data_IF_826531127172
#
_entry.id   IF_826531127172
#
_cell.length_a   1.000
_cell.length_b   1.000
_cell.length_c   1.000
_cell.angle_alpha   90.00
_cell.angle_beta   90.00
_cell.angle_gamma   90.00
#
_symmetry.space_group_name_H-M   'P 1'
#
loop_
_entity.id
_entity.type
_entity.pdbx_description
1 polymer ?
#
# COMPACT_ATOMS: atom_id res chain seq x y z
N UNK A 1 16.13 43.94 -8.23
CA UNK A 1 15.18 43.40 -7.66
C UNK A 1 13.93 42.18 -8.34
N UNK A 2 13.59 42.56 -9.42
CA UNK A 2 12.60 41.60 -10.28
C UNK A 2 13.71 40.14 -10.25
N UNK A 3 14.53 39.76 -10.24
CA UNK A 3 15.60 38.15 -10.25
C UNK A 3 15.67 37.83 -9.31
N UNK A 4 16.03 38.37 -8.10
CA UNK A 4 16.20 38.06 -6.98
C UNK A 4 14.49 37.32 -6.38
N UNK A 5 13.54 38.05 -6.57
CA UNK A 5 11.88 37.73 -6.53
C UNK A 5 11.63 36.33 -7.12
N UNK A 6 11.86 36.26 -8.26
CA UNK A 6 12.05 35.43 -9.33
C UNK A 6 12.74 34.16 -9.08
N UNK A 7 13.88 34.21 -8.46
CA UNK A 7 14.72 32.92 -7.90
C UNK A 7 14.00 32.53 -6.07
N UNK A 8 13.49 33.33 -5.60
CA UNK A 8 12.83 33.39 -4.42
C UNK A 8 11.58 32.58 -4.36
N UNK A 9 10.62 32.51 -5.63
CA UNK A 9 9.80 32.15 -6.09
C UNK A 9 9.90 30.70 -6.74
N UNK A 10 11.35 30.59 -7.49
CA UNK A 10 11.74 29.64 -7.97
C UNK A 10 11.75 28.60 -7.18
N UNK A 11 12.18 28.69 -5.59
CA UNK A 11 13.00 28.07 -4.76
C UNK A 11 11.90 27.48 -3.56
N UNK A 12 10.80 28.51 -3.40
CA UNK A 12 9.59 28.67 -2.65
C UNK A 12 8.75 26.86 -3.86
N UNK A 13 8.72 27.30 -5.22
CA UNK A 13 8.17 26.20 -5.70
C UNK A 13 8.58 24.64 -5.82
N UNK A 14 9.88 25.08 -5.57
CA UNK A 14 11.29 23.46 -5.38
C UNK A 14 10.73 22.99 -4.23
N UNK A 15 10.74 23.86 -2.98
CA UNK A 15 10.50 23.32 -1.28
C UNK A 15 8.97 22.70 -1.56
N UNK A 16 7.92 23.43 -2.29
CA UNK A 16 6.73 22.76 -2.38
C UNK A 16 6.53 21.50 -3.17
N UNK A 17 7.25 21.50 -4.09
CA UNK A 17 7.27 20.08 -4.69
C UNK A 17 7.76 19.07 -4.12
N UNK A 18 8.75 19.19 -3.08
CA UNK A 18 9.34 18.35 -2.39
C UNK A 18 8.56 18.24 -1.17
N UNK A 19 8.04 19.14 -0.37
CA UNK A 19 6.97 18.21 0.53
C UNK A 19 6.16 17.41 0.21
N UNK A 20 5.65 17.46 -1.18
CA UNK A 20 4.55 16.49 -1.49
C UNK A 20 4.64 15.28 -1.37
N UNK A 21 6.37 14.94 -1.60
CA UNK A 21 6.51 13.71 -0.94
C UNK A 21 6.75 13.37 0.52
N UNK A 22 6.38 13.69 1.14
CA UNK A 22 6.62 13.87 2.70
C UNK A 22 5.11 13.45 2.93
N UNK A 23 3.85 13.38 2.12
CA UNK A 23 2.22 13.68 2.45
C UNK A 23 1.98 11.86 2.00
N UNK A 24 1.69 10.50 2.83
CA UNK A 24 1.12 9.25 2.13
C UNK A 24 0.29 9.62 1.40
N UNK A 25 0.45 8.47 0.18
CA UNK A 25 -1.01 8.18 -0.49
C UNK A 25 -2.09 7.29 -0.18
N UNK A 26 -3.21 7.26 -0.16
CA UNK A 26 -3.87 5.74 -0.46
C UNK A 26 -3.56 5.63 -1.56
N UNK A 27 -3.36 4.05 -1.82
CA UNK A 27 -3.57 3.35 -3.03
C UNK A 27 -4.49 2.77 -3.51
N UNK A 28 -5.61 2.85 -2.97
CA UNK A 28 -6.51 2.36 -3.38
C UNK A 28 -8.06 3.62 -2.35
N UNK A 29 -7.98 4.69 -2.92
CA UNK A 29 -8.75 5.57 -2.29
C UNK A 29 -10.11 5.29 -1.79
N UNK A 30 -10.91 4.27 -2.31
CA UNK A 30 -12.18 4.24 -2.26
C UNK A 30 -12.65 2.50 -2.89
N UNK A 31 -13.97 2.51 -3.01
CA UNK A 31 -14.34 0.70 -3.35
C UNK A 31 -14.71 0.93 -4.25
N UNK A 32 -14.84 2.12 -5.47
CA UNK A 32 -15.59 1.98 -6.72
C UNK A 32 -14.68 1.35 -7.62
N UNK A 33 -13.11 1.09 -7.07
CA UNK A 33 -11.78 0.86 -8.08
C UNK A 33 -11.96 -0.77 -8.05
N UNK A 34 -12.48 -0.95 -7.16
CA UNK A 34 -12.23 -3.10 -6.70
C UNK A 34 -12.77 -3.49 -8.01
N UNK A 35 -12.21 -4.56 -8.67
CA UNK A 35 -13.13 -5.61 -9.21
C UNK A 35 -12.77 -6.97 -9.30
N UNK A 36 -11.50 -6.81 -8.29
CA UNK A 36 -10.76 -8.94 -7.67
C UNK A 36 -10.22 -8.46 -6.75
N UNK A 37 -10.47 -9.02 -5.36
CA UNK A 37 -9.76 -8.91 -4.39
C UNK A 37 -9.43 -9.90 -3.48
N UNK A 38 -8.05 -10.65 -4.00
CA UNK A 38 -8.15 -12.26 -3.20
C UNK A 38 -6.98 -11.82 -2.05
N UNK A 39 -7.31 -12.80 -0.76
CA UNK A 39 -6.26 -12.77 0.42
C UNK A 39 -5.94 -13.72 0.32
N UNK A 40 -4.39 -14.19 0.85
CA UNK A 40 -3.80 -15.49 1.67
C UNK A 40 -3.13 -15.44 3.07
N UNK A 41 -3.21 -16.21 3.76
CA UNK A 41 -2.60 -16.26 5.08
C UNK A 41 -1.21 -16.92 4.73
N UNK A 42 -0.66 -16.12 4.77
CA UNK A 42 1.30 -16.58 4.59
C UNK A 42 1.91 -17.27 5.85
N UNK A 43 2.55 -18.39 5.74
CA UNK A 43 3.31 -18.93 6.98
C UNK A 43 4.47 -19.83 6.40
N UNK A 44 5.35 -18.91 6.47
CA UNK A 44 6.59 -18.94 5.51
C UNK A 44 6.27 -19.66 4.45
N UNK A 45 6.47 -20.73 3.47
CA UNK A 45 6.09 -21.56 2.59
C UNK A 45 5.26 -21.58 2.27
N UNK A 46 4.49 -21.68 3.69
CA UNK A 46 2.89 -22.27 3.19
C UNK A 46 1.84 -21.24 2.81
N UNK A 47 0.81 -21.42 2.17
CA UNK A 47 0.16 -20.00 1.54
C UNK A 47 -1.79 -20.83 1.88
N UNK A 48 -1.82 -20.01 2.60
CA UNK A 48 -3.61 -20.52 2.07
C UNK A 48 -4.34 -19.93 1.78
N UNK A 49 -5.14 -19.81 0.77
CA UNK A 49 -6.43 -18.43 0.19
C UNK A 49 -7.44 -18.47 1.34
N UNK A 50 -7.65 -17.19 1.64
CA UNK A 50 -8.96 -17.09 2.68
C UNK A 50 -9.75 -16.62 1.72
N UNK A 51 -9.76 -16.07 1.01
CA UNK A 51 -10.72 -15.31 -0.25
C UNK A 51 -12.32 -15.40 -0.04
N UNK A 52 -12.48 -16.51 -0.42
CA UNK A 52 -14.34 -17.19 -0.03
C UNK A 52 -14.59 -17.51 1.92
N UNK A 53 -13.57 -17.28 3.07
CA UNK A 53 -14.43 -17.17 4.27
C UNK A 53 -14.06 -15.96 4.26
N UNK A 54 -13.64 -14.98 3.96
CA UNK A 54 -13.18 -13.57 4.46
C UNK A 54 -14.85 -12.81 4.01
N UNK A 55 -15.53 -11.62 5.09
CA UNK A 55 -15.80 -10.44 4.31
C UNK A 55 -15.43 -9.86 3.43
N UNK A 56 -15.71 -9.97 2.13
CA UNK A 56 -15.14 -8.99 0.81
C UNK A 56 -15.32 -7.71 1.01
N UNK A 57 -16.36 -7.14 1.91
CA UNK A 57 -16.77 -6.11 1.85
C UNK A 57 -15.96 -5.39 3.18
N UNK A 58 -15.72 -6.04 3.99
CA UNK A 58 -14.66 -5.65 4.97
C UNK A 58 -13.42 -5.44 4.60
N UNK A 59 -13.08 -6.43 4.41
CA UNK A 59 -11.97 -6.22 3.16
C UNK A 59 -11.25 -5.39 2.39
N UNK A 60 -12.69 -4.49 1.67
CA UNK A 60 -12.28 -3.76 0.53
C UNK A 60 -12.03 -2.32 1.03
N UNK A 61 -13.05 -2.22 2.28
CA UNK A 61 -13.04 -0.63 3.32
C UNK A 61 -11.87 -0.73 4.11
N UNK A 62 -10.91 -2.03 4.41
CA UNK A 62 -9.89 -1.93 5.17
C UNK A 62 -8.75 -1.40 4.22
N UNK A 63 -8.40 -1.92 3.28
CA UNK A 63 -7.82 -1.58 1.88
C UNK A 63 -7.79 -0.28 1.74
N UNK A 64 -9.40 0.28 1.85
CA UNK A 64 -9.03 1.84 1.33
C UNK A 64 -8.40 2.49 2.84
N UNK A 65 -8.22 2.30 3.86
CA UNK A 65 -7.23 2.80 5.03
C UNK A 65 -6.11 3.14 4.75
N UNK A 66 -5.17 2.20 3.85
CA UNK A 66 -3.97 1.71 3.92
C UNK A 66 -3.35 3.09 3.08
N UNK A 67 -2.29 3.24 4.32
CA UNK A 67 -1.23 4.30 3.67
C UNK A 67 0.04 3.95 3.29
N UNK A 68 0.53 4.59 2.16
CA UNK A 68 1.95 4.29 1.99
C UNK A 68 2.51 5.66 1.67
N UNK A 69 3.61 5.35 1.87
CA UNK A 69 5.24 6.66 1.28
C UNK A 69 5.83 6.73 0.29
N UNK A 70 5.37 8.22 -0.28
CA UNK A 70 5.22 8.18 -1.73
C UNK A 70 6.77 7.53 -2.28
N UNK A 71 7.43 8.20 -1.52
CA UNK A 71 9.27 7.47 -2.31
C UNK A 71 9.32 6.31 -2.22
N UNK A 72 9.09 5.68 -3.14
CA UNK A 72 9.32 3.97 -3.62
C UNK A 72 11.32 3.69 -3.54
N UNK A 73 11.00 2.84 -3.04
CA UNK A 73 12.47 1.45 -2.93
C UNK A 73 12.26 0.66 -3.86
N UNK A 74 13.40 0.11 -4.64
CA UNK A 74 13.99 -0.74 -5.40
C UNK A 74 13.05 -1.99 -5.16
N UNK A 75 12.26 -2.99 -5.31
CA UNK A 75 12.04 -4.07 -5.30
C UNK A 75 13.14 -4.98 -5.30
N UNK A 76 13.54 -5.35 -4.00
CA UNK A 76 14.15 -6.77 -3.77
C UNK A 76 13.68 -7.89 -3.24
N UNK A 77 14.61 -9.32 -3.04
CA UNK A 77 14.02 -10.25 -2.44
C UNK A 77 13.55 -10.05 -1.56
N UNK A 78 12.60 -10.02 -0.97
CA UNK A 78 12.45 -10.32 0.96
C UNK A 78 12.01 -11.74 1.07
N UNK A 79 11.94 -12.01 2.37
CA UNK A 79 11.67 -13.25 2.93
C UNK A 79 9.99 -13.69 3.28
N UNK A 80 9.79 -14.08 2.80
CA UNK A 80 7.88 -14.28 2.98
C UNK A 80 7.90 -14.81 4.51
N UNK A 81 8.46 -15.46 5.47
CA UNK A 81 8.43 -15.77 6.64
C UNK A 81 8.15 -14.18 7.19
N UNK A 82 8.42 -13.01 6.88
CA UNK A 82 7.77 -11.56 7.16
C UNK A 82 6.50 -11.00 6.63
N UNK A 83 6.31 -12.01 5.48
CA UNK A 83 4.59 -11.79 5.47
C UNK A 83 3.87 -12.80 6.11
N UNK A 84 2.26 -12.10 6.80
CA UNK A 84 1.35 -12.69 7.40
C UNK A 84 0.34 -12.48 6.21
N UNK A 85 -0.18 -11.90 5.68
CA UNK A 85 -0.59 -11.58 4.74
C UNK A 85 -0.52 -11.37 3.52
N UNK A 86 -0.70 -12.19 2.14
CA UNK A 86 -0.40 -11.21 1.03
C UNK A 86 -2.32 -11.00 0.25
N UNK A 87 -2.21 -9.81 -0.14
CA UNK A 87 -3.56 -9.55 -0.74
C UNK A 87 -3.54 -9.02 -2.26
N UNK A 88 -3.73 -9.67 -3.21
CA UNK A 88 -3.86 -9.18 -4.56
C UNK A 88 -5.14 -8.76 -4.79
N UNK A 89 -4.87 -7.20 -5.25
CA UNK A 89 -6.32 -6.17 -5.71
C UNK A 89 -6.08 -5.81 -7.15
N UNK A 90 -7.06 -5.61 -7.93
CA UNK A 90 -7.41 -5.51 -9.61
C UNK A 90 -8.13 -4.08 -8.66
N UNK A 91 -7.44 -2.65 -9.06
CA UNK A 91 -7.91 -1.43 -8.74
C UNK A 91 -7.40 -0.74 -9.85
N UNK A 92 -8.83 -0.37 -9.92
CA UNK A 92 -8.55 0.55 -11.60
C UNK A 92 -8.15 0.51 -12.11
N UNK A 93 -8.59 -1.07 -12.93
CA UNK A 93 -7.20 -2.07 -13.84
C UNK A 93 -5.82 -2.02 -13.19
N UNK A 94 -5.23 -2.03 -12.42
CA UNK A 94 -4.13 -2.20 -12.06
C UNK A 94 -4.05 -2.53 -10.62
N UNK A 95 -3.28 -3.83 -11.24
CA UNK A 95 -3.18 -4.79 -10.62
C UNK A 95 -2.08 -4.45 -9.07
N UNK A 96 -2.51 -4.50 -8.26
CA UNK A 96 -1.85 -4.17 -6.44
C UNK A 96 -1.59 -5.42 -5.90
N UNK A 97 -0.17 -5.13 -5.30
CA UNK A 97 -0.25 -6.21 -4.55
C UNK A 97 0.41 -5.58 -2.75
N UNK A 98 -0.79 -6.39 -2.02
CA UNK A 98 0.10 -5.96 -0.63
C UNK A 98 0.52 -7.08 0.04
N UNK A 99 1.77 -7.03 0.59
CA UNK A 99 2.62 -7.91 1.43
C UNK A 99 2.76 -7.50 3.18
N UNK A 100 1.63 -7.56 3.77
CA UNK A 100 1.72 -7.14 5.19
C UNK A 100 1.61 -8.02 6.56
N UNK A 101 2.71 -8.06 7.11
CA UNK A 101 2.76 -8.39 8.83
C UNK A 101 4.28 -7.73 9.51
N UNK A 102 5.20 -8.40 9.29
CA UNK A 102 6.87 -7.68 9.97
C UNK A 102 6.90 -6.71 8.72
N UNK A 103 7.16 -7.11 7.72
CA UNK A 103 7.13 -6.36 6.07
C UNK A 103 5.92 -5.90 5.91
N UNK A 104 5.77 -4.76 5.74
CA UNK A 104 4.27 -3.93 5.16
C UNK A 104 4.14 -2.96 4.02
N UNK A 105 4.36 -3.38 2.92
CA UNK A 105 4.63 -2.65 1.64
C UNK A 105 3.57 -2.86 0.34
N UNK A 106 3.17 -2.06 -0.89
CA UNK A 106 2.55 -2.22 -1.68
C UNK A 106 3.26 -2.08 -3.03
N UNK A 107 3.05 -2.41 -3.95
CA UNK A 107 3.69 -2.60 -5.07
C UNK A 107 2.33 -2.74 -6.48
N UNK A 108 3.06 -2.46 -7.80
CA UNK A 108 2.28 -2.69 -8.76
C UNK A 108 2.35 -3.05 -10.14
N UNK A 109 3.50 -4.40 -9.62
CA UNK A 109 4.65 -4.77 -10.79
C UNK A 109 5.31 -3.93 -11.41
N UNK A 110 5.54 -2.52 -10.97
CA UNK A 110 5.99 -1.95 -12.12
C UNK A 110 8.01 -1.94 -12.12
N UNK A 111 7.87 -2.69 -10.50
CA UNK A 111 9.37 -2.80 -9.79
C UNK A 111 9.73 -1.78 -9.07
N UNK A 112 8.71 -1.34 -8.82
CA UNK A 112 9.08 -0.57 -7.47
C UNK A 112 7.92 -0.65 -6.68
N UNK A 113 8.31 -0.65 -4.71
CA UNK A 113 7.03 -1.19 -3.74
C UNK A 113 7.55 0.18 -3.20
N UNK A 114 6.42 0.58 -2.30
CA UNK A 114 6.29 1.66 -1.44
C UNK A 114 5.92 1.26 0.08
N UNK A 115 6.79 1.63 0.95
CA UNK A 115 6.13 1.02 2.56
C UNK A 115 5.00 1.37 2.97
N UNK A 116 4.53 0.95 3.60
CA UNK A 116 3.03 0.92 4.09
C UNK A 116 3.78 2.16 5.52
N UNK A 117 3.01 2.92 5.84
CA UNK A 117 2.62 3.19 7.11
C UNK A 117 2.45 3.49 8.19
N UNK A 118 0.86 2.29 7.77
CA UNK A 118 -0.30 2.23 8.62
C UNK A 118 0.01 0.36 8.72
N UNK A 119 0.84 0.08 8.31
CA UNK A 119 1.07 -1.21 8.33
C UNK A 119 0.57 -2.23 9.45
N UNK A 120 0.85 -1.85 11.13
CA UNK A 120 0.42 -2.36 11.85
C UNK A 120 -1.04 -2.79 12.20
N UNK A 121 -1.74 -1.59 12.01
CA UNK A 121 -3.01 -1.01 11.92
C UNK A 121 -3.69 -1.94 11.60
N UNK A 122 -3.27 -2.18 9.75
CA UNK A 122 -4.08 -2.52 8.57
C UNK A 122 -3.54 -4.32 9.33
N UNK A 123 -2.80 -4.58 10.06
CA UNK A 123 -2.64 -6.46 10.51
C UNK A 123 -3.44 -6.46 11.25
N UNK A 124 -3.86 -5.66 12.40
CA UNK A 124 -4.49 -5.64 13.37
C UNK A 124 -6.28 -6.00 12.99
N UNK A 125 -6.74 -5.10 11.64
CA UNK A 125 -7.95 -4.99 10.89
C UNK A 125 -7.85 -6.34 10.21
N UNK A 126 -6.91 -6.74 9.64
CA UNK A 126 -7.07 -7.99 8.85
C UNK A 126 -7.19 -9.55 9.45
N UNK A 127 -6.32 -9.56 10.55
CA UNK A 127 -6.60 -10.49 11.74
C UNK A 127 -8.25 -10.77 12.54
N UNK A 128 -8.52 -9.51 12.55
CA UNK A 128 -10.03 -9.86 12.99
C UNK A 128 -10.91 -10.15 11.66
N UNK A 129 -10.59 -9.57 10.27
CA UNK A 129 -11.53 -10.18 9.05
C UNK A 129 -11.52 -11.39 8.79
N UNK A 130 -10.19 -11.83 8.94
CA UNK A 130 -9.44 -13.10 8.86
C UNK A 130 -9.73 -14.73 9.54
N UNK A 131 -10.24 -14.21 10.95
CA UNK A 131 -10.49 -14.87 11.98
C UNK A 131 -11.86 -14.70 13.08
N UNK A 132 -12.72 -14.12 12.34
CA UNK A 132 -14.12 -13.96 12.31
C UNK A 132 -14.81 -15.22 11.76
#
# INVERSE_FOLDING_TARGET
MKRRIVFALISVLICVGAAVWLVPYTPMPDMDGFWNVRIWRVNGADMTELTEQVNQTALREALTQVQAKRVPRSQHSFSMDKVSYEIIAVYNDTPTFLNIGELNFVYNGNGWVHDLKNGSEILTQLDEICNS
#
